data_IF_951296023380
#
_entry.id   IF_951296023380
#
_cell.length_a   1.000
_cell.length_b   1.000
_cell.length_c   1.000
_cell.angle_alpha   90.00
_cell.angle_beta   90.00
_cell.angle_gamma   90.00
#
_symmetry.space_group_name_H-M   'P 1'
#
loop_
_entity.id
_entity.type
_entity.pdbx_description
1 polymer ?
#
# COMPACT_ATOMS: atom_id res chain seq x y z
N UNK A 1 2.27 2.54 -4.88
CA UNK A 1 2.75 1.95 -3.82
C UNK A 1 2.08 2.45 -2.91
N UNK A 2 1.47 2.05 -1.82
CA UNK A 2 1.52 3.05 -0.60
C UNK A 2 2.56 2.66 0.80
N UNK A 3 3.07 3.48 1.14
CA UNK A 3 4.31 2.86 2.32
C UNK A 3 3.78 3.35 3.62
N UNK A 4 3.38 2.26 4.48
CA UNK A 4 2.87 2.60 6.23
C UNK A 4 4.26 3.59 6.70
N UNK A 5 5.64 2.71 6.51
CA UNK A 5 6.54 3.73 7.03
C UNK A 5 7.99 3.63 5.45
N UNK A 6 7.80 4.76 5.69
CA UNK A 6 8.78 5.61 4.43
C UNK A 6 10.30 5.46 4.83
N UNK A 7 10.61 5.83 6.51
CA UNK A 7 12.27 5.90 6.71
C UNK A 7 12.16 4.51 6.58
N UNK A 8 11.75 3.61 7.00
CA UNK A 8 12.10 1.91 6.84
C UNK A 8 12.34 1.49 5.77
N UNK A 9 11.15 2.30 4.67
CA UNK A 9 11.32 1.82 3.24
C UNK A 9 12.59 2.06 2.63
N UNK A 10 13.16 3.69 2.91
CA UNK A 10 14.37 4.04 2.19
C UNK A 10 16.05 3.47 2.50
N UNK A 11 15.55 3.22 4.53
CA UNK A 11 16.60 2.96 4.84
C UNK A 11 16.79 1.78 4.41
N UNK A 12 16.04 0.69 4.12
CA UNK A 12 16.32 -0.99 4.23
C UNK A 12 16.83 -0.67 2.65
N UNK A 13 15.94 -0.09 1.37
CA UNK A 13 16.56 0.25 0.05
C UNK A 13 18.05 0.70 0.29
N UNK A 14 18.69 2.06 0.87
CA UNK A 14 19.73 2.52 1.11
C UNK A 14 21.18 1.39 1.74
N UNK A 15 20.25 0.86 2.73
CA UNK A 15 21.75 0.70 3.41
C UNK A 15 21.71 -1.19 3.45
N UNK A 16 20.41 -1.79 3.26
CA UNK A 16 20.42 -2.86 3.39
C UNK A 16 20.41 -3.69 2.05
N UNK A 17 20.01 -3.18 1.02
CA UNK A 17 20.15 -3.45 -0.58
C UNK A 17 19.40 -4.22 -0.89
N UNK A 18 17.70 -4.07 -0.38
CA UNK A 18 16.43 -4.43 -0.74
C UNK A 18 16.18 -3.84 -2.24
N UNK A 19 15.40 -5.12 -2.63
CA UNK A 19 14.93 -4.77 -4.30
C UNK A 19 14.15 -3.75 -4.38
N UNK A 20 14.30 -3.02 -5.10
CA UNK A 20 13.34 -1.70 -5.59
C UNK A 20 11.52 -2.42 -6.10
N UNK A 21 10.65 -2.32 -5.86
CA UNK A 21 9.38 -3.78 -6.14
C UNK A 21 9.30 -2.80 -7.97
N UNK A 22 8.68 -3.98 -8.81
CA UNK A 22 8.83 -3.71 -10.14
C UNK A 22 8.62 -2.40 -10.39
N UNK A 23 7.12 -2.05 -9.79
CA UNK A 23 6.32 -1.45 -10.22
C UNK A 23 6.19 -0.33 -9.57
N UNK A 24 7.63 0.23 -8.39
CA UNK A 24 7.60 1.43 -8.15
C UNK A 24 8.30 2.55 -9.13
N UNK A 25 7.24 4.01 -9.11
CA UNK A 25 7.09 5.24 -9.47
C UNK A 25 8.77 5.38 -9.33
N UNK A 26 9.79 5.66 -10.10
CA UNK A 26 10.81 6.47 -10.46
C UNK A 26 10.97 7.72 -9.42
N UNK A 27 9.80 8.27 -9.82
CA UNK A 27 9.73 10.02 -9.39
C UNK A 27 9.12 9.83 -7.78
N UNK A 28 8.51 8.52 -7.33
CA UNK A 28 8.17 8.12 -5.94
C UNK A 28 9.42 7.94 -5.37
N UNK A 29 10.53 7.23 -5.64
CA UNK A 29 11.70 6.84 -5.12
C UNK A 29 12.64 8.20 -5.21
N UNK A 30 12.54 8.91 -6.22
CA UNK A 30 13.53 10.23 -5.52
C UNK A 30 12.88 11.28 -4.97
N UNK A 31 11.32 11.17 -4.34
CA UNK A 31 11.02 12.36 -3.27
C UNK A 31 10.96 11.31 -2.14
N UNK A 32 11.01 10.00 -2.07
CA UNK A 32 11.18 9.81 -0.55
C UNK A 32 12.50 9.55 -0.46
N UNK A 33 13.54 9.23 -1.06
CA UNK A 33 15.01 9.29 -0.72
C UNK A 33 15.42 10.89 -0.36
N UNK A 34 14.32 12.02 -1.41
CA UNK A 34 14.92 13.59 -1.06
C UNK A 34 14.20 13.88 0.36
N UNK A 35 13.20 13.11 0.51
CA UNK A 35 12.58 13.58 1.84
C UNK A 35 13.45 12.80 3.01
N UNK A 36 13.84 11.70 2.96
CA UNK A 36 14.78 11.34 4.07
C UNK A 36 16.18 12.28 4.31
N UNK A 37 16.71 12.55 2.98
CA UNK A 37 17.97 13.45 3.37
C UNK A 37 17.82 14.33 3.53
N UNK A 38 16.56 14.92 3.30
CA UNK A 38 16.34 16.47 4.25
C UNK A 38 15.72 16.37 5.34
N UNK A 39 15.03 15.45 6.07
CA UNK A 39 15.02 15.30 7.07
C UNK A 39 15.63 14.80 8.05
N UNK A 40 16.67 13.52 7.50
CA UNK A 40 17.30 12.63 8.35
C UNK A 40 18.84 13.61 8.68
N UNK A 41 19.24 14.72 7.88
CA UNK A 41 20.67 15.39 7.53
C UNK A 41 20.44 16.68 7.94
N UNK A 42 19.23 17.29 7.44
CA UNK A 42 18.70 18.44 7.85
C UNK A 42 19.08 19.48 6.71
N UNK A 43 18.72 18.66 5.53
CA UNK A 43 19.43 19.11 3.92
C UNK A 43 19.01 20.14 4.03
N UNK A 44 18.79 21.50 3.96
CA UNK A 44 18.25 22.17 3.22
C UNK A 44 18.26 23.08 2.55
N UNK A 45 19.72 22.82 1.62
CA UNK A 45 20.23 23.61 0.59
C UNK A 45 19.79 22.26 -1.06
N UNK A 46 19.30 22.76 -1.46
CA UNK A 46 18.52 22.70 -3.18
C UNK A 46 19.91 21.67 -3.41
N UNK A 47 21.00 22.02 -3.92
CA UNK A 47 22.39 21.85 -4.58
C UNK A 47 22.52 20.46 -3.38
N UNK A 48 23.00 20.43 -2.14
CA UNK A 48 23.67 19.60 -1.27
C UNK A 48 22.58 18.46 -1.23
N UNK A 49 21.13 18.62 -1.58
CA UNK A 49 20.36 17.65 -1.50
C UNK A 49 20.43 16.77 -3.05
N UNK A 50 20.29 17.66 -4.07
CA UNK A 50 20.09 16.91 -5.13
C UNK A 50 21.47 16.28 -5.70
N UNK A 51 22.58 16.64 -5.21
CA UNK A 51 23.51 15.47 -4.92
C UNK A 51 23.74 14.43 -4.09
N UNK A 52 23.28 14.64 -3.21
CA UNK A 52 22.99 13.24 -2.11
C UNK A 52 22.15 12.59 -2.82
N UNK A 53 21.08 13.01 -3.87
CA UNK A 53 20.19 12.00 -3.94
C UNK A 53 20.59 11.17 -5.33
N UNK A 54 21.39 11.93 -6.62
CA UNK A 54 22.10 11.55 -7.18
C UNK A 54 22.98 10.88 -6.95
N UNK A 55 23.66 10.34 -5.93
CA UNK A 55 24.68 9.53 -5.31
C UNK A 55 23.71 8.61 -5.34
N UNK A 56 22.62 8.64 -4.40
CA UNK A 56 22.32 7.51 -3.61
C UNK A 56 21.71 6.64 -5.25
N UNK A 57 21.15 7.56 -6.13
CA UNK A 57 20.23 6.70 -7.63
C UNK A 57 21.22 6.37 -8.44
N UNK A 58 22.48 6.59 -8.55
CA UNK A 58 23.42 5.82 -9.25
C UNK A 58 24.14 4.60 -8.38
N UNK A 59 23.79 4.36 -7.44
CA UNK A 59 24.52 3.51 -6.43
C UNK A 59 23.59 2.22 -6.68
N UNK A 60 22.15 2.67 -6.47
CA UNK A 60 20.98 2.06 -7.03
C UNK A 60 20.95 1.06 -8.31
N UNK A 61 21.41 1.24 -9.40
CA UNK A 61 21.63 0.88 -10.33
C UNK A 61 20.97 0.53 -11.27
N UNK A 62 19.94 1.66 -11.15
CA UNK A 62 18.16 1.35 -11.53
C UNK A 62 18.13 1.35 -13.17
N UNK A 63 17.39 -0.05 -13.45
CA UNK A 63 17.69 -0.20 -14.82
C UNK A 63 16.65 1.00 -16.13
N UNK A 64 17.74 1.37 -16.90
CA UNK A 64 17.32 2.34 -17.70
C UNK A 64 16.99 3.65 -17.11
N UNK A 65 17.77 4.16 -16.11
CA UNK A 65 18.15 5.63 -15.61
C UNK A 65 18.87 6.32 -16.63
N UNK A 66 18.40 7.40 -16.59
CA UNK A 66 19.37 8.20 -17.96
C UNK A 66 19.33 9.77 -17.17
N UNK A 67 20.68 10.45 -16.54
CA UNK A 67 21.00 11.41 -15.49
C UNK A 67 20.26 12.63 -16.62
N UNK A 68 20.55 12.69 -17.79
CA UNK A 68 20.23 14.10 -17.96
C UNK A 68 18.98 14.30 -18.37
N UNK A 69 17.90 12.88 -18.75
CA UNK A 69 16.71 13.00 -18.90
C UNK A 69 16.20 13.37 -17.98
N UNK A 70 16.60 12.53 -16.44
CA UNK A 70 15.73 12.90 -15.02
C UNK A 70 16.12 14.28 -14.21
N UNK A 71 17.25 14.77 -14.42
CA UNK A 71 17.83 16.21 -13.94
C UNK A 71 16.99 16.70 -13.47
N UNK A 72 16.49 17.87 -14.44
CA UNK A 72 15.04 19.15 -13.98
C UNK A 72 13.98 18.39 -13.24
N UNK A 73 14.05 17.12 -13.22
CA UNK A 73 12.83 16.33 -12.50
C UNK A 73 12.90 16.45 -11.04
N UNK A 74 14.28 15.53 -10.61
CA UNK A 74 15.21 15.83 -9.38
C UNK A 74 15.22 16.86 -8.43
N UNK A 75 16.14 17.51 -9.63
CA UNK A 75 16.02 19.27 -9.28
C UNK A 75 14.58 19.83 -9.11
N UNK A 76 13.76 19.35 -9.59
CA UNK A 76 12.02 20.45 -9.05
C UNK A 76 11.63 19.64 -7.62
N UNK A 77 11.93 18.25 -7.66
CA UNK A 77 11.92 17.49 -6.15
C UNK A 77 11.94 18.07 -4.98
N UNK A 78 13.98 17.77 -5.38
CA UNK A 78 14.79 19.05 -3.98
C UNK A 78 13.86 20.23 -3.61
N UNK A 79 13.28 20.51 -4.58
CA UNK A 79 13.33 22.30 -4.40
C UNK A 79 11.57 22.48 -3.56
N UNK A 80 10.44 21.04 -3.87
CA UNK A 80 9.19 21.11 -3.26
C UNK A 80 9.49 20.83 -1.85
N UNK A 81 10.54 19.55 -1.71
CA UNK A 81 10.63 19.19 -0.31
C UNK A 81 11.47 19.73 0.45
N UNK A 82 12.28 20.93 -0.03
CA UNK A 82 12.64 21.99 0.88
C UNK A 82 11.80 22.97 0.98
N UNK A 83 11.07 23.27 0.51
CA UNK A 83 9.69 24.51 0.37
C UNK A 83 8.79 23.98 1.10
N UNK A 84 7.92 23.15 0.97
CA UNK A 84 7.11 22.24 1.68
C UNK A 84 7.33 21.93 2.85
N UNK A 85 8.96 21.53 3.28
CA UNK A 85 9.29 20.92 4.85
C UNK A 85 8.52 19.41 4.57
N UNK A 86 8.49 18.86 3.68
CA UNK A 86 7.79 17.84 3.88
C UNK A 86 8.51 16.45 4.67
N UNK A 87 7.64 15.94 5.20
CA UNK A 87 7.98 14.66 6.52
C UNK A 87 7.64 13.41 5.72
N UNK A 88 8.80 12.33 6.00
CA UNK A 88 8.57 10.99 5.94
C UNK A 88 6.98 10.59 6.44
N UNK A 89 6.70 10.02 5.88
CA UNK A 89 5.10 9.07 6.10
C UNK A 89 5.42 8.42 7.10
N UNK A 90 5.51 7.82 8.29
CA UNK A 90 5.11 7.11 9.52
C UNK A 90 4.13 6.71 9.98
N UNK A 91 3.49 5.35 10.10
CA UNK A 91 2.37 4.98 10.44
C UNK A 91 2.78 3.62 11.18
N UNK A 92 3.25 3.15 11.99
CA UNK A 92 3.11 1.98 12.66
C UNK A 92 2.26 1.04 12.91
N UNK A 93 0.76 1.33 12.53
CA UNK A 93 -0.15 0.68 12.04
C UNK A 93 -1.47 1.27 12.05
N UNK A 94 -2.36 0.86 11.00
CA UNK A 94 -4.14 1.82 11.57
C UNK A 94 -5.12 0.81 11.95
N UNK A 95 -5.50 1.74 12.89
CA UNK A 95 -6.76 0.72 13.57
C UNK A 95 -8.04 0.38 12.58
N UNK A 96 -8.70 -0.44 12.98
CA UNK A 96 -10.33 -0.51 13.16
C UNK A 96 -10.47 -1.08 14.00
N UNK A 97 -12.13 -0.42 14.18
CA UNK A 97 -12.70 -0.27 15.51
C UNK A 97 -13.87 -1.11 15.44
N UNK A 98 -14.67 -1.71 16.48
CA UNK A 98 -15.55 -3.05 16.72
C UNK A 98 -16.57 -2.50 16.00
N UNK A 99 -16.84 -0.77 15.90
CA UNK A 99 -18.09 -0.49 15.86
C UNK A 99 -18.53 -0.42 13.99
N UNK A 100 -17.13 0.12 13.38
CA UNK A 100 -17.04 -0.09 12.10
C UNK A 100 -17.07 -1.83 11.38
N UNK A 101 -15.93 -2.91 12.24
CA UNK A 101 -16.25 -4.30 12.09
C UNK A 101 -17.27 -4.85 11.96
N UNK A 102 -18.02 -4.49 12.73
CA UNK A 102 -19.94 -4.70 12.89
C UNK A 102 -20.86 -4.20 11.47
N UNK A 103 -20.85 -3.15 11.47
CA UNK A 103 -20.64 -2.32 10.25
C UNK A 103 -20.63 -3.22 9.06
N UNK A 104 -19.12 -3.32 8.92
CA UNK A 104 -18.87 -4.44 7.60
C UNK A 104 -19.28 -5.90 7.57
N UNK A 105 -19.72 -6.26 8.24
CA UNK A 105 -20.38 -7.73 9.08
C UNK A 105 -21.78 -7.84 8.48
N UNK A 106 -22.11 -6.73 8.48
CA UNK A 106 -23.88 -6.33 8.04
C UNK A 106 -23.98 -6.77 6.63
N UNK A 107 -22.62 -6.65 5.73
CA UNK A 107 -22.67 -6.71 3.98
C UNK A 107 -22.86 -8.21 4.17
N UNK A 108 -23.49 -8.63 2.95
CA UNK A 108 -23.93 -10.40 2.32
C UNK A 108 -22.21 -10.92 1.76
N UNK A 109 -21.73 -9.93 1.12
CA UNK A 109 -20.98 -10.23 0.01
C UNK A 109 -19.79 -9.86 0.69
N UNK A 110 -18.85 -10.44 0.22
CA UNK A 110 -17.23 -10.33 0.45
C UNK A 110 -16.66 -9.76 -0.34
N UNK A 111 -17.00 -9.17 -1.79
CA UNK A 111 -16.57 -8.08 -2.53
C UNK A 111 -16.70 -6.65 -1.81
N UNK A 112 -18.11 -6.46 -1.30
CA UNK A 112 -18.37 -5.41 -0.58
C UNK A 112 -17.77 -5.13 0.86
N UNK A 113 -17.50 -5.97 1.57
CA UNK A 113 -16.85 -6.11 2.76
C UNK A 113 -15.46 -6.00 2.60
N UNK A 114 -14.50 -6.51 1.77
CA UNK A 114 -13.63 -6.07 1.44
C UNK A 114 -13.55 -4.95 0.87
N UNK A 115 -14.68 -4.28 -0.08
CA UNK A 115 -14.43 -2.45 0.08
C UNK A 115 -14.27 -1.86 0.71
N UNK A 116 -15.24 -1.71 1.51
CA UNK A 116 -15.69 -0.99 2.94
C UNK A 116 -14.97 -0.98 4.18
N UNK A 117 -14.20 -2.14 3.83
CA UNK A 117 -12.74 -2.44 5.02
C UNK A 117 -11.50 -1.35 4.45
N UNK A 118 -11.34 -1.82 2.89
CA UNK A 118 -10.20 -0.87 2.35
C UNK A 118 -10.50 0.12 2.53
N UNK A 119 -11.85 1.11 2.28
CA UNK A 119 -12.66 2.62 2.40
C UNK A 119 -11.68 3.10 3.85
N UNK A 120 -12.52 2.58 4.80
CA UNK A 120 -11.70 2.85 6.12
C UNK A 120 -10.54 2.78 6.13
N UNK A 121 -9.73 1.86 5.71
CA UNK A 121 -8.19 1.87 6.09
C UNK A 121 -7.28 2.61 5.21
N UNK A 122 -7.75 3.38 4.17
CA UNK A 122 -7.34 4.39 3.38
C UNK A 122 -7.72 5.91 3.66
N UNK A 123 -8.66 5.72 4.35
CA UNK A 123 -9.34 7.05 4.73
C UNK A 123 -8.25 7.80 5.91
N UNK A 124 -8.20 6.81 6.93
CA UNK A 124 -7.05 6.54 8.05
C UNK A 124 -5.51 7.00 7.69
N UNK A 125 -5.11 5.80 6.07
CA UNK A 125 -4.09 6.44 5.74
C UNK A 125 -3.60 7.83 5.73
N UNK A 126 -4.51 8.46 4.90
CA UNK A 126 -4.39 9.96 4.01
C UNK A 126 -4.90 10.84 5.38
N UNK A 127 -5.19 10.30 6.65
CA UNK A 127 -5.89 11.44 7.61
C UNK A 127 -7.14 12.07 7.02
N UNK A 128 -7.68 11.56 6.00
CA UNK A 128 -8.50 12.31 5.27
C UNK A 128 -10.43 12.87 6.15
N UNK A 129 -10.40 12.62 6.94
CA UNK A 129 -11.83 12.78 8.07
C UNK A 129 -13.07 11.57 7.27
N UNK A 130 -12.54 10.29 6.69
CA UNK A 130 -13.33 9.30 6.23
C UNK A 130 -13.22 9.83 4.18
N UNK A 131 -12.95 10.41 3.40
CA UNK A 131 -12.55 10.70 2.43
C UNK A 131 -11.34 9.39 1.75
N UNK A 132 -12.03 8.90 1.02
CA UNK A 132 -10.93 7.77 0.58
C UNK A 132 -10.38 8.49 -0.84
N UNK A 133 -9.09 9.04 -0.55
CA UNK A 133 -8.54 9.87 -1.72
C UNK A 133 -7.28 9.11 -2.68
N UNK A 134 -7.71 8.15 -3.00
CA UNK A 134 -7.20 7.48 -4.41
C UNK A 134 -8.62 7.06 -5.45
N UNK A 135 -8.04 6.73 -6.60
CA UNK A 135 -9.00 6.52 -7.74
C UNK A 135 -9.93 5.22 -7.63
N UNK A 136 -10.95 5.00 -7.95
CA UNK A 136 -11.72 3.91 -7.90
C UNK A 136 -11.05 2.44 -8.63
N UNK A 137 -10.20 2.96 -9.49
CA UNK A 137 -9.35 1.51 -9.54
C UNK A 137 -8.30 0.97 -8.98
N UNK A 138 -7.76 1.63 -8.54
CA UNK A 138 -6.41 1.57 -7.25
C UNK A 138 -7.35 0.84 -6.21
N UNK A 139 -8.46 1.72 -5.32
CA UNK A 139 -9.28 1.12 -4.60
C UNK A 139 -10.03 -0.39 -4.39
N UNK A 140 -10.50 -0.46 -5.49
CA UNK A 140 -10.96 -2.25 -6.21
C UNK A 140 -9.28 -3.38 -6.46
N UNK A 141 -8.27 -2.35 -6.55
CA UNK A 141 -6.79 -3.36 -6.94
C UNK A 141 -6.54 -3.43 -5.45
N UNK A 142 -6.35 -2.55 -4.60
CA UNK A 142 -6.09 -2.81 -2.97
C UNK A 142 -7.53 -3.30 -2.24
N UNK A 143 -8.49 -3.38 -2.30
CA UNK A 143 -9.36 -4.20 -2.16
C UNK A 143 -9.47 -5.60 -2.26
N UNK A 144 -8.54 -6.29 -3.52
CA UNK A 144 -8.45 -7.22 -3.92
C UNK A 144 -9.77 -7.66 -4.44
N UNK A 145 -10.50 -7.07 -5.21
CA UNK A 145 -12.11 -6.81 -5.85
C UNK A 145 -11.47 -6.85 -7.38
N UNK A 146 -11.87 -7.87 -8.36
CA UNK A 146 -11.95 -7.74 -9.59
C UNK A 146 -12.98 -7.60 -10.35
N UNK A 147 -13.52 -6.10 -10.85
CA UNK A 147 -14.43 -5.83 -10.89
C UNK A 147 -14.16 -4.80 -12.81
N UNK A 148 -15.40 -5.32 -13.42
CA UNK A 148 -15.39 -4.06 -14.54
C UNK A 148 -15.39 -2.68 -14.44
N UNK A 149 -15.78 -1.47 -15.21
CA UNK A 149 -15.83 -0.35 -14.43
C UNK A 149 -17.09 -0.61 -14.28
N UNK A 150 -17.60 -0.91 -15.21
CA UNK A 150 -19.37 -0.88 -15.20
C UNK A 150 -20.05 -1.58 -13.52
N UNK A 151 -19.08 -2.33 -13.66
CA UNK A 151 -19.32 -3.49 -12.07
C UNK A 151 -19.14 -2.39 -10.59
N UNK A 152 -17.93 -1.98 -10.95
CA UNK A 152 -17.34 -1.20 -10.23
C UNK A 152 -18.50 -0.13 -9.61
N UNK A 153 -18.66 0.75 -10.53
CA UNK A 153 -19.71 1.79 -10.22
C UNK A 153 -21.33 1.17 -9.74
N UNK A 154 -21.58 -0.09 -10.22
CA UNK A 154 -22.97 -1.09 -9.79
C UNK A 154 -22.42 -1.16 -7.80
N UNK A 155 -21.46 -1.68 -7.67
CA UNK A 155 -21.44 -2.19 -6.24
C UNK A 155 -20.90 -0.74 -5.21
N UNK A 156 -20.56 0.33 -5.20
CA UNK A 156 -19.97 1.24 -4.71
C UNK A 156 -21.77 1.96 -4.81
N UNK A 157 -22.33 2.19 -5.82
CA UNK A 157 -23.57 2.56 -5.52
C UNK A 157 -24.81 1.84 -4.83
N UNK A 158 -24.37 0.24 -4.56
CA UNK A 158 -25.10 -0.20 -3.63
C UNK A 158 -24.93 0.13 -2.22
N UNK A 159 -23.85 0.27 -1.92
CA UNK A 159 -23.40 0.62 -1.39
C UNK A 159 -23.47 1.96 -0.13
N UNK A 160 -23.91 2.86 -1.77
CA UNK A 160 -24.34 4.10 -0.97
C UNK A 160 -25.81 4.24 -0.74
N UNK A 161 -26.31 3.54 -1.67
CA UNK A 161 -28.40 3.20 -1.12
C UNK A 161 -27.91 2.72 0.24
N UNK A 162 -27.15 2.04 -0.01
CA UNK A 162 -27.64 1.32 1.81
C UNK A 162 -26.81 1.89 2.85
N UNK A 163 -26.43 3.39 2.48
CA UNK A 163 -25.85 4.12 3.99
C UNK A 163 -24.28 3.67 4.33
N UNK A 164 -23.80 3.08 3.65
CA UNK A 164 -22.90 2.00 4.24
C UNK A 164 -21.03 3.51 3.69
N UNK A 165 -21.66 4.02 2.24
CA UNK A 165 -20.91 4.83 1.77
C UNK A 165 -21.49 6.61 1.48
N UNK A 166 -21.12 7.36 1.45
CA UNK A 166 -21.40 8.97 0.56
C UNK A 166 -20.26 9.19 -0.40
N UNK A 167 -21.09 9.91 -1.30
CA UNK A 167 -20.49 10.61 -2.32
C UNK A 167 -20.24 12.19 -2.00
N UNK A 168 -19.51 12.73 -3.19
CA UNK A 168 -19.29 13.79 -3.44
C UNK A 168 -20.30 14.47 -3.92
N UNK A 169 -21.25 15.83 -3.71
CA UNK A 169 -22.49 16.01 -3.78
C UNK A 169 -22.50 16.96 -4.99
N UNK A 170 -21.15 16.67 -5.77
CA UNK A 170 -20.27 17.43 -7.21
C UNK A 170 -20.54 16.59 -8.06
N UNK A 171 -21.51 16.73 -9.39
CA UNK A 171 -21.51 15.44 -10.11
C UNK A 171 -20.16 14.97 -10.93
N UNK A 172 -18.95 16.13 -11.29
CA UNK A 172 -18.22 15.74 -11.68
C UNK A 172 -16.52 14.79 -10.30
N UNK A 173 -17.25 14.45 -9.68
CA UNK A 173 -16.52 14.31 -8.43
C UNK A 173 -16.76 13.21 -7.90
N UNK A 174 -15.86 11.64 -8.38
CA UNK A 174 -16.34 10.55 -8.37
C UNK A 174 -15.67 10.04 -7.04
N UNK A 175 -15.04 11.07 -6.01
CA UNK A 175 -14.95 10.44 -4.74
C UNK A 175 -15.75 9.86 -3.60
N UNK A 176 -15.64 9.06 -2.86
CA UNK A 176 -16.51 8.75 -1.75
C UNK A 176 -15.78 8.93 -0.50
N UNK A 177 -16.56 8.52 0.56
CA UNK A 177 -16.48 8.77 1.77
C UNK A 177 -17.30 7.93 2.86
N UNK A 178 -16.32 7.36 3.52
CA UNK A 178 -17.17 6.23 5.14
C UNK A 178 -17.14 7.12 6.33
N UNK A 179 -18.54 7.14 6.58
CA UNK A 179 -18.33 7.74 8.45
C UNK A 179 -17.17 7.08 9.13
N UNK A 180 -16.37 7.63 9.72
CA UNK A 180 -15.58 7.04 10.97
C UNK A 180 -16.29 6.71 11.63
N UNK A 181 -16.47 5.70 12.20
CA UNK A 181 -16.66 5.47 13.37
C UNK A 181 -15.99 4.71 14.88
N UNK A 182 -16.08 5.51 16.33
CA UNK A 182 -15.39 5.79 17.04
C UNK A 182 -15.87 3.92 17.92
N UNK A 183 -15.10 3.52 18.55
CA UNK A 183 -14.83 2.19 19.53
C UNK A 183 -13.79 1.47 19.97
N UNK A 184 -13.78 0.29 20.22
CA UNK A 184 -12.97 -0.53 20.65
C UNK A 184 -12.12 -0.88 19.82
N UNK A 185 -10.36 -0.78 19.73
CA UNK A 185 -9.67 -1.11 18.82
C UNK A 185 -9.52 -2.54 18.48
N UNK A 186 -9.99 -3.22 17.33
CA UNK A 186 -10.08 -5.16 17.24
C UNK A 186 -8.84 -5.27 16.14
N UNK A 187 -8.48 -4.45 15.19
CA UNK A 187 -7.46 -4.96 14.55
C UNK A 187 -6.34 -4.06 13.95
N UNK A 188 -4.80 -4.58 13.91
CA UNK A 188 -4.11 -3.43 13.63
C UNK A 188 -4.04 -3.84 12.66
N UNK A 189 -3.77 -2.84 11.24
CA UNK A 189 -3.15 -3.00 9.97
C UNK A 189 -1.33 -2.46 9.66
N UNK A 190 -0.82 -3.45 9.59
CA UNK A 190 0.62 -2.89 9.24
C UNK A 190 1.31 -2.95 8.10
N UNK A 191 0.62 -3.71 7.40
CA UNK A 191 0.75 -3.91 5.66
C UNK A 191 -0.80 -3.41 4.91
N UNK A 192 -0.11 -2.21 3.82
CA UNK A 192 -1.15 -2.21 3.09
C UNK A 192 -1.36 -3.00 1.33
N UNK A 193 -0.46 -3.95 1.33
CA UNK A 193 -0.39 -5.02 0.39
C UNK A 193 -1.41 -6.34 0.81
N UNK A 194 -2.14 -6.74 -0.49
CA UNK A 194 -3.15 -7.24 -0.72
C UNK A 194 -4.08 -7.13 0.80
N UNK A 195 -4.51 -6.13 1.00
CA UNK A 195 -5.82 -5.80 2.13
C UNK A 195 -6.80 -6.39 2.28
N UNK A 196 -7.20 -6.21 1.19
CA UNK A 196 -8.87 -6.80 0.93
C UNK A 196 -8.93 -8.76 1.49
N UNK A 197 -8.04 -9.12 0.57
CA UNK A 197 -7.66 -10.72 1.65
C UNK A 197 -7.34 -10.52 2.56
N UNK A 198 -6.11 -9.75 3.55
CA UNK A 198 -6.18 -9.68 4.56
C UNK A 198 -7.54 -9.69 5.91
N UNK A 199 -8.18 -8.88 4.87
CA UNK A 199 -9.31 -8.91 6.11
C UNK A 199 -10.11 -9.96 5.74
N UNK A 200 -10.37 -10.81 4.77
CA UNK A 200 -11.08 -12.05 4.69
C UNK A 200 -10.29 -13.10 5.43
N UNK A 201 -9.32 -12.86 5.54
CA UNK A 201 -8.50 -14.11 6.44
C UNK A 201 -8.70 -14.00 8.31
N UNK A 202 -9.12 -12.18 8.18
CA UNK A 202 -9.29 -11.92 9.74
C UNK A 202 -10.92 -12.57 9.75
N UNK A 203 -11.42 -12.37 9.00
CA UNK A 203 -12.90 -12.63 8.84
C UNK A 203 -13.91 -14.10 9.05
N UNK A 204 -12.44 -14.97 8.48
CA UNK A 204 -12.93 -16.46 7.89
C UNK A 204 -11.84 -17.19 8.75
N UNK A 205 -12.36 -18.30 9.74
CA UNK A 205 -11.43 -18.48 10.15
C UNK A 205 -10.61 -19.91 9.29
N UNK A 206 -11.45 -20.37 8.15
CA UNK A 206 -10.66 -21.52 7.27
C UNK A 206 -9.67 -20.85 6.10
N UNK A 207 -9.39 -19.73 6.29
CA UNK A 207 -8.60 -19.18 5.16
C UNK A 207 -7.70 -18.57 6.08
N UNK A 208 -6.11 -18.54 4.66
CA UNK A 208 -4.71 -17.59 4.84
C UNK A 208 -4.95 -16.80 3.67
N UNK A 209 -3.98 -16.11 4.22
CA UNK A 209 -3.27 -14.98 3.07
C UNK A 209 -1.39 -15.84 2.83
N UNK A 210 -1.47 -15.98 1.83
CA UNK A 210 0.08 -16.63 1.61
C UNK A 210 0.94 -15.77 1.89
N UNK A 211 2.13 -16.04 2.34
CA UNK A 211 3.10 -15.11 3.27
C UNK A 211 3.79 -14.26 1.68
N UNK A 212 4.24 -15.22 0.56
CA UNK A 212 5.18 -15.15 -0.38
C UNK A 212 4.10 -14.38 -1.16
N UNK A 213 2.70 -14.67 -1.37
CA UNK A 213 2.66 -13.97 -2.86
C UNK A 213 1.58 -13.26 -2.48
N UNK A 214 0.80 -12.93 -1.10
CA UNK A 214 -0.41 -12.42 -0.38
C UNK A 214 -1.94 -13.23 -1.29
N UNK A 215 -2.14 -14.32 -1.91
CA UNK A 215 -3.29 -14.66 -2.26
C UNK A 215 -4.05 -15.66 -1.21
N UNK A 216 -5.11 -15.05 -1.15
CA UNK A 216 -5.78 -15.56 0.14
C UNK A 216 -6.13 -17.58 -0.61
N UNK A 217 -6.02 -18.19 0.37
CA UNK A 217 -5.93 -19.47 0.42
C UNK A 217 -6.93 -20.38 1.48
N UNK A 218 -7.76 -21.15 1.26
CA UNK A 218 -8.45 -22.02 1.95
C UNK A 218 -7.17 -22.94 2.93
N UNK A 219 -7.18 -23.13 4.26
CA UNK A 219 -6.20 -24.00 4.81
C UNK A 219 -6.76 -25.04 4.67
N UNK A 220 -5.71 -26.31 4.24
CA UNK A 220 -6.19 -27.61 4.13
C UNK A 220 -5.04 -28.22 5.67
N UNK A 221 -4.29 -27.50 6.20
CA UNK A 221 -3.56 -28.45 7.25
C UNK A 221 -2.99 -27.13 8.13
N UNK A 222 -3.17 -27.24 9.69
CA UNK A 222 -3.12 -25.90 10.52
C UNK A 222 -1.75 -25.80 10.43
N UNK A 223 -0.80 -26.22 9.60
CA UNK A 223 0.75 -25.75 9.46
C UNK A 223 0.76 -25.12 8.04
N UNK A 224 -0.15 -24.46 7.70
CA UNK A 224 -0.25 -24.16 6.05
C UNK A 224 0.34 -22.88 6.22
N UNK A 225 1.22 -22.73 5.47
CA UNK A 225 1.20 -20.77 5.25
C UNK A 225 1.46 -20.07 3.84
N UNK A 226 1.56 -21.11 3.12
CA UNK A 226 1.79 -20.85 1.92
C UNK A 226 0.50 -21.43 0.93
N UNK A 227 0.58 -20.71 -0.35
CA UNK A 227 -0.20 -21.55 -1.44
C UNK A 227 0.42 -22.46 -2.07
N UNK A 228 -0.22 -23.64 -3.05
CA UNK A 228 0.38 -24.46 -3.62
C UNK A 228 1.30 -24.15 -4.42
N UNK A 229 0.93 -23.00 -5.00
CA UNK A 229 2.59 -22.81 -5.97
C UNK A 229 3.77 -22.12 -5.50
N UNK A 230 3.23 -21.23 -4.58
CA UNK A 230 4.65 -20.66 -3.85
C UNK A 230 5.17 -21.93 -3.00
N UNK A 231 4.74 -22.98 -2.39
CA UNK A 231 5.00 -23.88 -1.73
C UNK A 231 5.94 -24.86 -2.67
N UNK A 232 5.08 -25.00 -3.72
CA UNK A 232 5.98 -25.57 -4.93
C UNK A 232 7.50 -25.22 -5.31
N UNK A 233 7.27 -23.74 -5.31
CA UNK A 233 8.71 -22.73 -5.88
C UNK A 233 9.74 -22.66 -4.94
N UNK A 234 9.55 -22.95 -3.60
CA UNK A 234 10.13 -22.70 -2.47
C UNK A 234 10.81 -24.43 -2.53
N UNK A 235 9.88 -25.43 -2.74
CA UNK A 235 10.75 -26.82 -2.49
C UNK A 235 11.71 -26.82 -3.70
N UNK A 236 11.20 -26.87 -5.00
CA UNK A 236 12.14 -26.70 -5.98
C UNK A 236 13.72 -25.91 -5.94
N UNK A 237 13.69 -24.59 -5.38
CA UNK A 237 14.95 -23.78 -4.85
C UNK A 237 15.57 -24.80 -3.67
N UNK A 238 15.20 -25.43 -2.77
CA UNK A 238 16.13 -26.17 -1.43
C UNK A 238 16.26 -27.00 -2.48
N UNK A 239 15.53 -28.25 -3.39
CA UNK A 239 16.24 -29.10 -4.53
C UNK A 239 17.35 -28.44 -4.90
N UNK A 240 17.55 -27.50 -5.85
CA UNK A 240 18.76 -26.94 -6.08
C UNK A 240 19.78 -26.53 -5.36
N UNK A 241 19.76 -26.06 -4.19
CA UNK A 241 20.53 -25.65 -3.56
C UNK A 241 20.94 -26.52 -2.53
N UNK A 242 20.35 -27.95 -2.59
CA UNK A 242 21.06 -29.20 -2.21
C UNK A 242 21.85 -29.78 -3.09
N UNK A 243 21.62 -29.92 -4.26
CA UNK A 243 22.36 -30.29 -5.25
C UNK A 243 23.27 -29.50 -5.65
N UNK A 244 23.84 -28.06 -5.67
CA UNK A 244 24.77 -27.17 -5.95
C UNK A 244 26.21 -27.73 -5.00
N UNK A 245 25.49 -28.05 -4.11
CA UNK A 245 26.50 -28.36 -2.08
C UNK A 245 27.09 -29.59 -2.21
N UNK A 246 26.85 -30.25 -3.68
CA UNK A 246 27.15 -32.16 -3.76
C UNK A 246 28.26 -32.06 -5.03
#
# INVERSE_FOLDING_TARGET
MLIMNEKEFIYNIIHHKSEIPKNFSFKRLVFIISEYFSNEYNILNKETLYESVIKVINNLNIEYYIDFKYDKTIRGICDKVIEDNIKLKIIEYIPLYDSELELINTLTKDREKKLLFTCYIISRFYNTEGWVNITRAELFKLSNVTATSKDRNIIIGKLIKGGYLFDAQRNDNLNIKVNLLEGEEVLRVKDLENIGNQFISFSKKDYIMCENCGRLVKIKSNRQMYCKQCFRLMELEKYKKYNEKR
#
